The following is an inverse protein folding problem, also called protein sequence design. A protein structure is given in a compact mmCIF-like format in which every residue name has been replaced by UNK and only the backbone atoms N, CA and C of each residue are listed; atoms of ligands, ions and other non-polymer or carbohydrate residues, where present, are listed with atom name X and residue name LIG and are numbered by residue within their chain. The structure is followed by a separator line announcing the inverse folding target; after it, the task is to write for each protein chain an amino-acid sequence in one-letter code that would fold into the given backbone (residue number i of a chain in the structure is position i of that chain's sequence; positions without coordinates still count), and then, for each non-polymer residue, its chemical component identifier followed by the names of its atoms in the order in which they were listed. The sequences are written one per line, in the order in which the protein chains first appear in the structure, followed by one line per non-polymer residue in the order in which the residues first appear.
data_IF_921746165099
#
_entry.id   IF_921746165099
#
_cell.length_a   1.000
_cell.length_b   1.000
_cell.length_c   1.000
_cell.angle_alpha   90.00
_cell.angle_beta   90.00
_cell.angle_gamma   90.00
#
_symmetry.space_group_name_H-M   'P 1'
#
loop_
_entity.id
_entity.type
_entity.pdbx_description
1 polymer ?
#
# COMPACT_ATOMS: atom_id res chain seq x y z
N UNK A 1 -21.03 -6.31 0.60
CA UNK A 1 -20.86 -7.18 1.09
C UNK A 1 -20.84 -7.00 2.97
N UNK A 2 -19.58 -6.49 2.99
CA UNK A 2 -19.49 -6.54 4.70
C UNK A 2 -20.47 -6.05 5.33
N UNK A 3 -20.71 -4.61 4.91
CA UNK A 3 -21.70 -3.71 5.32
C UNK A 3 -23.20 -4.21 5.75
N UNK A 4 -23.95 -4.88 4.62
CA UNK A 4 -25.32 -5.56 4.49
C UNK A 4 -25.59 -6.76 6.18
N UNK A 5 -23.59 -7.41 6.13
CA UNK A 5 -23.94 -8.55 7.22
C UNK A 5 -23.65 -8.01 8.76
N UNK A 6 -22.96 -6.64 8.13
CA UNK A 6 -22.58 -6.95 10.02
C UNK A 6 -23.89 -5.10 10.21
N UNK A 7 -24.12 -4.53 9.52
CA UNK A 7 -25.58 -3.91 9.92
C UNK A 7 -27.22 -4.55 10.39
N UNK A 8 -27.17 -5.82 10.13
CA UNK A 8 -27.91 -6.27 10.70
C UNK A 8 -27.92 -7.30 11.81
N UNK A 9 -26.50 -6.99 12.30
CA UNK A 9 -26.06 -7.87 13.85
C UNK A 9 -26.17 -6.64 14.76
N UNK A 10 -27.12 -5.70 15.16
CA UNK A 10 -27.40 -4.54 16.24
C UNK A 10 -26.95 -5.06 17.39
N UNK A 11 -25.98 -4.77 17.93
CA UNK A 11 -25.23 -5.49 19.47
C UNK A 11 -25.32 -4.33 20.48
N UNK A 12 -25.22 -4.59 21.36
CA UNK A 12 -24.78 -3.35 22.79
C UNK A 12 -23.65 -4.01 22.86
N UNK A 13 -22.28 -3.09 23.46
CA UNK A 13 -21.14 -3.91 23.13
C UNK A 13 -20.65 -4.25 24.47
N UNK A 14 -20.49 -4.80 25.09
CA UNK A 14 -19.49 -5.57 26.05
C UNK A 14 -18.16 -6.15 25.50
N UNK A 15 -16.93 -5.53 25.42
CA UNK A 15 -15.30 -6.01 25.98
C UNK A 15 -15.28 -7.26 26.32
N UNK A 16 -14.98 -8.62 24.90
CA UNK A 16 -14.35 -9.83 25.40
C UNK A 16 -13.09 -10.29 25.14
N UNK A 17 -13.01 -11.35 25.24
CA UNK A 17 -11.44 -12.23 25.28
C UNK A 17 -11.01 -11.81 23.83
N UNK A 18 -11.86 -12.31 22.99
CA UNK A 18 -11.41 -11.99 21.41
C UNK A 18 -11.51 -10.73 20.91
N UNK A 19 -11.93 -9.32 21.52
CA UNK A 19 -11.30 -7.89 21.30
C UNK A 19 -9.80 -8.01 21.70
N UNK A 20 -9.61 -8.46 22.71
CA UNK A 20 -8.29 -8.49 23.27
C UNK A 20 -6.96 -9.52 21.94
N UNK A 21 -7.63 -10.61 21.40
CA UNK A 21 -6.78 -11.28 20.57
C UNK A 21 -6.79 -10.57 19.07
N UNK A 22 -7.91 -9.98 18.94
CA UNK A 22 -8.16 -8.95 17.48
C UNK A 22 -7.14 -8.28 17.38
N UNK A 23 -7.34 -7.37 18.88
CA UNK A 23 -6.37 -5.84 18.76
C UNK A 23 -4.96 -6.73 18.41
N UNK A 24 -4.67 -7.49 18.88
CA UNK A 24 -3.32 -8.06 18.90
C UNK A 24 -3.03 -8.32 17.59
N UNK A 25 -3.50 -9.39 17.00
CA UNK A 25 -3.45 -9.79 15.68
C UNK A 25 -3.63 -8.90 14.70
N UNK A 26 -3.53 -7.62 14.97
CA UNK A 26 -3.79 -6.12 13.81
C UNK A 26 -2.79 -5.71 14.46
N UNK A 27 -2.09 -5.28 15.28
CA UNK A 27 -1.39 -4.23 15.92
C UNK A 27 -0.12 -4.88 15.59
N UNK A 28 0.12 -6.17 15.71
CA UNK A 28 1.16 -6.82 15.85
C UNK A 28 2.00 -6.22 13.74
N UNK A 29 1.39 -6.97 12.88
CA UNK A 29 1.52 -6.84 11.70
C UNK A 29 1.35 -5.34 11.32
N UNK A 30 0.88 -4.51 11.82
CA UNK A 30 0.65 -3.02 11.94
C UNK A 30 1.90 -2.07 12.37
N UNK A 31 2.86 -2.83 13.27
CA UNK A 31 3.90 -2.37 14.33
C UNK A 31 5.24 -2.94 13.31
N UNK A 32 4.58 -4.54 13.01
CA UNK A 32 6.19 -4.73 11.83
C UNK A 32 6.09 -3.57 10.33
N UNK A 33 5.37 -3.44 9.74
CA UNK A 33 5.32 -2.76 8.81
C UNK A 33 5.15 -1.52 9.15
N UNK A 34 4.85 -0.63 9.73
CA UNK A 34 5.41 1.03 10.53
C UNK A 34 7.22 0.71 10.12
N UNK A 35 7.70 0.04 11.19
CA UNK A 35 8.98 -0.15 11.58
C UNK A 35 9.75 -0.68 10.15
N UNK A 36 9.11 -1.42 9.05
CA UNK A 36 9.88 -1.81 7.59
C UNK A 36 9.61 -0.28 7.22
N UNK A 37 8.77 0.25 7.04
CA UNK A 37 8.24 1.65 6.17
C UNK A 37 9.31 2.34 6.56
N UNK A 38 9.42 2.43 7.92
CA UNK A 38 10.31 3.57 8.52
C UNK A 38 12.19 3.59 7.97
N UNK A 39 12.15 2.01 7.91
CA UNK A 39 13.28 1.64 7.31
C UNK A 39 13.46 2.20 5.94
N UNK A 40 12.52 1.81 5.42
CA UNK A 40 12.64 1.61 3.83
C UNK A 40 12.35 3.00 3.43
N UNK A 41 12.18 3.86 4.03
CA UNK A 41 12.27 5.08 4.23
C UNK A 41 13.41 6.21 4.35
N UNK A 42 14.40 5.76 5.21
CA UNK A 42 15.21 5.85 5.51
C UNK A 42 16.79 5.68 4.53
N UNK A 43 16.26 4.31 3.80
CA UNK A 43 16.97 3.76 3.14
C UNK A 43 17.10 4.47 1.51
N UNK A 44 15.30 5.06 1.37
CA UNK A 44 15.30 5.83 0.27
C UNK A 44 16.71 7.44 0.19
N UNK A 45 16.79 7.66 1.34
CA UNK A 45 17.51 8.69 1.31
C UNK A 45 18.83 8.14 1.41
N UNK A 46 19.62 7.22 2.28
CA UNK A 46 20.93 6.56 2.20
C UNK A 46 21.34 6.59 1.27
N UNK A 47 20.60 5.73 -0.07
CA UNK A 47 21.09 5.17 -1.16
C UNK A 47 21.39 5.94 -2.06
N UNK A 48 22.50 5.98 -2.86
CA UNK A 48 22.84 7.15 -3.76
C UNK A 48 21.83 6.66 -5.20
N UNK A 49 21.49 5.82 -5.33
CA UNK A 49 20.87 5.38 -6.78
C UNK A 49 19.35 5.10 -6.48
N UNK A 50 18.46 5.85 -5.22
CA UNK A 50 17.17 6.16 -4.80
C UNK A 50 16.98 8.02 -5.22
N UNK A 51 18.31 8.38 -5.08
CA UNK A 51 18.18 10.14 -5.43
C UNK A 51 17.53 10.50 -7.06
N UNK A 52 17.10 9.23 -7.58
CA UNK A 52 16.60 9.24 -9.35
C UNK A 52 15.27 9.48 -8.83
N UNK A 53 14.58 9.74 -9.97
CA UNK A 53 12.85 10.22 -10.14
C UNK A 53 12.39 9.34 -9.27
N UNK A 54 12.46 7.88 -9.81
CA UNK A 54 11.94 6.53 -9.06
C UNK A 54 11.70 6.53 -7.67
N UNK A 55 13.12 7.05 -6.97
CA UNK A 55 13.08 6.82 -5.57
C UNK A 55 12.78 8.05 -4.91
N UNK A 56 12.78 9.55 -5.20
CA UNK A 56 11.66 10.38 -5.52
C UNK A 56 10.05 9.87 -5.14
N UNK A 57 9.76 9.47 -5.91
CA UNK A 57 8.22 8.30 -5.63
C UNK A 57 8.33 7.98 -4.78
N UNK A 58 9.02 6.77 -4.48
CA UNK A 58 9.01 5.77 -3.70
C UNK A 58 9.03 6.51 -2.26
N UNK A 59 9.84 7.16 -2.30
CA UNK A 59 10.11 8.33 -0.64
C UNK A 59 8.43 8.55 -0.34
N UNK A 60 7.60 9.09 -0.95
CA UNK A 60 6.46 9.33 -0.72
C UNK A 60 5.19 8.69 -0.69
N UNK A 61 5.68 7.09 -1.37
CA UNK A 61 4.84 6.43 -1.16
C UNK A 61 5.13 5.32 0.05
N UNK A 62 6.16 5.58 0.74
CA UNK A 62 7.02 4.89 1.96
C UNK A 62 6.23 5.64 3.21
N UNK A 63 6.09 6.98 3.00
CA UNK A 63 5.87 7.95 3.97
C UNK A 63 3.60 7.86 4.13
N UNK A 64 3.25 7.77 3.27
CA UNK A 64 1.72 7.06 3.18
C UNK A 64 1.68 5.64 3.74
N UNK A 65 2.66 4.63 3.99
CA UNK A 65 2.59 3.43 4.43
C UNK A 65 2.44 3.71 6.00
N UNK A 66 3.55 5.02 6.49
CA UNK A 66 4.34 4.83 7.48
C UNK A 66 2.72 5.87 8.74
N UNK A 67 2.13 6.83 7.64
CA UNK A 67 0.74 7.27 8.24
C UNK A 67 -0.33 5.74 7.97
N UNK A 68 -0.53 4.93 7.26
CA UNK A 68 -1.45 3.89 7.18
C UNK A 68 -1.23 2.65 8.13
N UNK A 69 0.19 2.30 8.57
CA UNK A 69 0.26 1.65 9.51
C UNK A 69 0.35 1.77 10.79
N UNK A 70 0.25 3.14 11.08
CA UNK A 70 0.22 4.08 12.80
C UNK A 70 -1.33 4.26 12.65
N UNK A 71 -2.27 4.86 11.45
CA UNK A 71 -3.63 4.95 11.85
C UNK A 71 -4.40 3.71 12.18
N UNK A 72 -4.00 2.20 11.96
CA UNK A 72 -4.20 0.71 12.15
C UNK A 72 -4.00 0.47 12.97
N UNK A 73 -2.71 0.15 13.21
CA UNK A 73 -2.46 0.03 14.54
C UNK A 73 -2.22 0.72 15.85
N UNK A 74 -2.88 1.79 15.47
CA UNK A 74 -2.98 2.77 16.81
C UNK A 74 -4.53 2.46 17.28
N UNK A 75 -5.53 2.68 16.23
CA UNK A 75 -6.78 2.42 16.30
C UNK A 75 -6.99 0.73 17.07
N UNK A 76 -6.53 -0.12 16.39
CA UNK A 76 -6.78 -1.69 17.25
C UNK A 76 -5.96 -1.47 18.51
N UNK A 77 -4.86 -0.66 19.07
CA UNK A 77 -4.30 -0.79 20.01
C UNK A 77 -4.85 -0.38 21.25
N UNK A 78 -5.32 0.93 20.90
CA UNK A 78 -6.07 1.81 21.95
C UNK A 78 -7.68 1.47 21.72
N UNK A 79 -8.02 1.71 20.76
CA UNK A 79 -9.80 1.65 20.77
C UNK A 79 -9.51 -0.08 21.04
N UNK A 80 -9.45 -0.93 20.37
CA UNK A 80 -9.62 -2.73 20.44
C UNK A 80 -9.82 -3.27 21.59
N UNK A 81 -7.92 -3.53 21.61
CA UNK A 81 -7.00 -3.65 22.60
C UNK A 81 -7.31 -3.38 24.17
N UNK A 82 -7.17 -1.86 24.58
CA UNK A 82 -7.65 -1.36 25.37
C UNK A 82 -8.76 -0.69 25.64
N UNK A 83 -10.11 -0.60 24.97
CA UNK A 83 -10.98 -0.48 24.97
C UNK A 83 -11.50 1.05 25.24
N UNK A 84 -10.58 1.74 24.71
CA UNK A 84 -10.63 3.85 24.95
C UNK A 84 -12.27 3.99 24.01
N UNK A 85 -12.90 3.77 25.28
CA UNK A 85 -14.63 4.10 24.54
C UNK A 85 -14.39 5.36 23.33
N UNK A 86 -13.66 6.44 24.08
CA UNK A 86 -13.90 7.42 23.10
C UNK A 86 -12.96 7.60 21.58
N UNK A 87 -12.35 6.72 21.73
CA UNK A 87 -11.19 6.14 20.46
C UNK A 87 -12.48 5.45 19.54
N UNK A 88 -13.69 5.01 19.63
CA UNK A 88 -14.49 3.58 19.14
C UNK A 88 -15.50 4.55 18.76
N UNK A 89 -16.28 5.57 19.47
CA UNK A 89 -16.99 6.32 19.17
C UNK A 89 -16.55 6.53 18.32
N UNK A 90 -15.29 7.34 18.13
CA UNK A 90 -14.82 8.28 17.24
C UNK A 90 -14.19 7.69 16.28
N UNK A 91 -14.48 6.29 15.90
CA UNK A 91 -14.29 5.33 14.96
C UNK A 91 -14.20 6.08 13.08
N UNK A 92 -15.13 7.23 12.88
CA UNK A 92 -15.45 7.37 11.31
C UNK A 92 -14.15 8.51 11.23
N UNK A 93 -13.35 9.03 12.37
CA UNK A 93 -12.00 9.92 12.05
C UNK A 93 -10.77 8.74 11.69
N UNK A 94 -10.37 7.71 12.47
CA UNK A 94 -9.40 6.53 11.42
C UNK A 94 -9.96 6.11 10.05
N UNK A 95 -10.92 6.05 10.38
CA UNK A 95 -12.17 5.32 8.70
C UNK A 95 -11.84 6.26 7.84
N UNK A 96 -12.20 7.63 8.13
CA UNK A 96 -11.99 8.64 7.07
C UNK A 96 -10.22 8.76 6.91
N UNK A 97 -9.73 8.64 7.42
CA UNK A 97 -7.89 8.57 7.33
C UNK A 97 -8.14 7.13 6.70
N UNK A 98 -7.94 6.14 6.29
CA UNK A 98 -8.12 4.71 6.06
C UNK A 98 -8.74 4.78 4.58
N UNK A 99 -10.25 5.62 4.60
CA UNK A 99 -10.56 5.83 3.37
C UNK A 99 -9.72 6.63 2.02
N UNK A 100 -9.11 7.55 2.62
CA UNK A 100 -8.64 8.40 2.29
C UNK A 100 -7.08 7.84 1.87
N UNK A 101 -6.45 7.15 2.51
CA UNK A 101 -4.95 6.83 2.09
C UNK A 101 -5.02 5.53 1.30
N UNK A 102 -6.16 5.00 0.85
CA UNK A 102 -6.46 3.78 -0.19
C UNK A 102 -6.27 4.12 -1.56
N UNK A 103 -6.72 5.11 -1.56
CA UNK A 103 -6.44 5.73 -3.12
C UNK A 103 -5.18 6.10 -3.59
N UNK A 104 -4.76 7.23 -2.18
CA UNK A 104 -3.40 7.65 -2.20
C UNK A 104 -2.19 6.93 -2.84
N UNK A 105 -2.04 5.59 -1.49
CA UNK A 105 -1.23 4.45 -1.72
C UNK A 105 -1.54 3.81 -3.26
N UNK A 106 -2.98 4.11 -3.79
CA UNK A 106 -3.25 3.15 -5.40
C UNK A 106 -2.49 3.81 -6.58
N UNK A 107 -2.48 5.60 -6.51
CA UNK A 107 -2.37 6.72 -7.25
C UNK A 107 -0.77 6.42 -7.06
N UNK A 108 -0.41 6.59 -6.25
CA UNK A 108 1.44 6.46 -5.88
C UNK A 108 1.93 4.99 -6.49
N UNK A 109 1.38 4.05 -6.29
CA UNK A 109 1.61 3.02 -7.19
C UNK A 109 1.56 2.73 -8.51
N UNK A 110 0.57 3.30 -9.08
CA UNK A 110 0.42 3.47 -10.50
C UNK A 110 1.49 4.72 -11.26
N UNK A 111 1.52 5.78 -10.23
CA UNK A 111 2.49 6.79 -11.29
C UNK A 111 3.88 5.90 -10.75
N UNK A 112 4.24 5.37 -10.29
CA UNK A 112 5.77 4.28 -10.19
C UNK A 112 5.60 3.35 -11.31
N UNK A 113 4.79 2.97 -11.35
CA UNK A 113 4.55 1.97 -12.27
C UNK A 113 4.99 2.94 -13.94
N UNK A 114 4.36 3.75 -14.05
CA UNK A 114 3.96 4.45 -15.11
C UNK A 114 5.75 5.02 -15.41
N UNK A 115 6.62 5.52 -14.19
CA UNK A 115 7.48 6.03 -14.08
C UNK A 115 8.35 4.89 -14.79
N UNK A 116 8.14 3.63 -14.37
CA UNK A 116 9.11 2.77 -14.73
C UNK A 116 9.32 2.57 -16.38
N UNK A 117 8.07 2.08 -16.22
CA UNK A 117 7.54 1.61 -18.15
C UNK A 117 8.09 3.25 -19.05
N UNK A 118 7.63 4.32 -18.87
CA UNK A 118 7.88 5.17 -19.95
C UNK A 118 10.05 5.51 -19.62
N UNK A 119 10.48 5.09 -18.30
CA UNK A 119 11.99 5.15 -18.63
C UNK A 119 12.66 3.97 -19.49
N UNK A 120 11.77 2.72 -19.94
CA UNK A 120 11.95 1.94 -20.80
C UNK A 120 11.87 2.17 -22.47
N UNK A 121 10.41 2.75 -22.34
CA UNK A 121 9.71 2.90 -23.40
C UNK A 121 10.29 3.78 -24.83
N UNK A 122 10.36 4.92 -23.70
CA UNK A 122 10.99 6.11 -24.43
C UNK A 122 11.99 6.84 -23.05
N UNK A 123 13.06 6.51 -23.35
CA UNK A 123 14.34 6.75 -23.00
C UNK A 123 14.14 8.33 -23.18
N UNK A 124 14.44 8.64 -24.52
CA UNK A 124 14.86 10.52 -24.72
C UNK A 124 14.03 11.44 -24.48
N UNK A 125 12.13 11.23 -24.65
CA UNK A 125 11.49 11.63 -23.64
C UNK A 125 11.04 11.86 -22.27
N UNK A 126 11.29 10.53 -21.63
CA UNK A 126 11.66 10.26 -20.13
C UNK A 126 12.35 11.57 -19.09
N UNK A 127 13.63 12.18 -19.34
CA UNK A 127 13.72 13.23 -19.13
C UNK A 127 13.10 14.67 -18.98
N UNK A 128 12.35 14.74 -19.95
CA UNK A 128 11.08 15.64 -20.05
C UNK A 128 9.90 15.58 -19.36
N UNK A 129 8.88 14.34 -19.08
CA UNK A 129 7.82 14.14 -18.79
C UNK A 129 8.23 14.26 -17.32
N UNK A 130 9.55 13.42 -16.68
CA UNK A 130 9.85 13.42 -15.01
C UNK A 130 10.39 14.46 -14.77
N UNK A 131 10.39 15.78 -15.20
CA UNK A 131 11.45 16.88 -14.54
C UNK A 131 10.83 17.11 -13.69
N UNK A 132 11.48 18.03 -12.54
CA UNK A 132 11.62 18.25 -10.65
C UNK A 132 10.23 19.01 -10.77
N UNK A 133 9.65 19.69 -11.40
CA UNK A 133 8.48 20.36 -11.39
C UNK A 133 6.76 19.46 -11.94
N UNK A 134 7.56 18.95 -13.16
CA UNK A 134 6.00 17.77 -13.19
C UNK A 134 5.64 16.65 -12.14
N UNK A 135 6.86 15.94 -11.63
CA UNK A 135 7.03 15.19 -10.50
C UNK A 135 6.46 15.61 -9.40
N UNK A 136 6.32 16.81 -8.90
CA UNK A 136 6.06 17.51 -7.90
C UNK A 136 4.16 17.64 -8.19
N UNK A 137 4.23 18.02 -9.21
CA UNK A 137 2.69 18.77 -9.65
C UNK A 137 2.04 16.81 -9.48
N UNK A 138 2.66 15.47 -10.09
CA UNK A 138 1.94 14.30 -10.02
C UNK A 138 2.20 13.62 -8.30
N UNK A 139 2.57 13.73 -7.54
CA UNK A 139 2.75 13.81 -6.51
C UNK A 139 2.05 14.43 -5.61
N UNK A 140 1.48 16.13 -5.85
CA UNK A 140 0.50 16.61 -5.45
C UNK A 140 -0.76 16.21 -5.72
N UNK A 141 -1.24 16.16 -7.04
CA UNK A 141 -2.52 15.43 -7.42
C UNK A 141 -2.82 13.92 -6.86
N UNK A 142 -2.04 12.89 -6.47
CA UNK A 142 -2.06 12.07 -5.92
C UNK A 142 -2.49 11.96 -4.36
N UNK A 143 -2.17 13.09 -4.06
CA UNK A 143 -2.17 13.34 -2.31
C UNK A 143 -3.44 14.21 -2.45
N UNK A 144 -3.59 15.48 -3.52
CA UNK A 144 -4.86 16.38 -2.72
C UNK A 144 -6.35 15.86 -3.49
N UNK A 145 -6.57 15.13 -4.25
CA UNK A 145 -7.16 14.30 -5.06
C UNK A 145 -8.25 13.65 -4.05
N UNK A 146 -7.80 12.73 -3.65
CA UNK A 146 -8.46 11.88 -2.31
C UNK A 146 -8.62 12.96 -1.27
N UNK A 147 -7.25 13.67 -0.40
CA UNK A 147 -7.98 14.48 0.54
C UNK A 147 -9.07 15.10 0.07
N UNK A 148 -9.41 15.71 -1.02
CA UNK A 148 -10.92 16.51 -1.48
C UNK A 148 -11.83 15.54 -1.17
N UNK A 149 -12.12 14.79 -2.25
CA UNK A 149 -12.85 13.78 -2.60
C UNK A 149 -13.68 13.19 -1.42
N UNK A 150 -12.49 12.61 -0.43
CA UNK A 150 -13.19 11.65 0.60
C UNK A 150 -13.59 12.26 1.96
N UNK A 151 -13.55 13.42 2.44
CA UNK A 151 -13.93 13.96 3.41
C UNK A 151 -15.40 14.84 2.68
N UNK A 152 -15.58 14.69 1.46
CA UNK A 152 -16.54 15.39 0.72
C UNK A 152 -17.83 14.59 0.63
N UNK A 153 -17.48 13.42 0.70
CA UNK A 153 -18.44 11.73 0.27
C UNK A 153 -18.81 11.76 1.94
N UNK A 154 -17.74 11.60 2.72
CA UNK A 154 -17.67 11.14 4.24
C UNK A 154 -18.65 11.98 4.84
N UNK A 155 -18.41 13.27 4.64
CA UNK A 155 -18.83 14.69 5.96
C UNK A 155 -20.14 15.21 5.18
N UNK A 156 -20.33 15.42 3.68
CA UNK A 156 -21.60 16.36 2.97
C UNK A 156 -22.42 15.17 2.56
N UNK A 157 -22.15 14.26 2.15
CA UNK A 157 -22.84 13.27 1.65
C UNK A 157 -23.16 11.51 2.77
N UNK A 158 -22.74 11.94 4.28
CA UNK A 158 -22.94 11.22 4.98
C UNK A 158 -22.76 9.86 4.83
N UNK A 159 -21.74 9.60 3.52
CA UNK A 159 -20.96 8.36 3.44
C UNK A 159 -20.23 7.58 4.24
N UNK A 160 -20.39 7.64 5.59
CA UNK A 160 -19.48 7.64 6.84
C UNK A 160 -18.86 6.36 6.78
N UNK A 161 -17.44 6.03 7.07
CA UNK A 161 -16.89 4.84 7.13
C UNK A 161 -16.21 4.63 8.69
N UNK A 162 -16.88 3.65 9.12
CA UNK A 162 -16.97 3.34 10.76
C UNK A 162 -16.54 1.86 11.00
N UNK A 163 -15.83 1.86 12.44
CA UNK A 163 -15.69 0.42 12.66
C UNK A 163 -17.32 -0.19 13.09
N UNK A 164 -17.22 -1.25 13.11
CA UNK A 164 -18.02 -2.58 13.91
C UNK A 164 -17.58 -3.51 14.59
N UNK A 165 -18.10 -3.78 15.62
CA UNK A 165 -17.56 -4.18 16.82
C UNK A 165 -17.68 -6.46 15.78
N UNK A 166 -19.03 -6.35 15.61
CA UNK A 166 -19.46 -7.40 14.57
C UNK A 166 -18.06 -7.65 13.75
N UNK A 167 -17.45 -8.62 13.66
CA UNK A 167 -16.44 -8.98 12.64
C UNK A 167 -15.05 -7.86 12.72
N UNK A 168 -15.07 -7.22 13.72
CA UNK A 168 -13.98 -6.04 14.03
C UNK A 168 -13.38 -5.37 12.20
N UNK A 169 -14.29 -4.88 12.03
CA UNK A 169 -14.07 -4.45 10.63
C UNK A 169 -14.66 -3.09 10.44
N UNK A 170 -13.73 -2.06 9.51
CA UNK A 170 -14.50 -0.97 9.10
C UNK A 170 -15.64 -1.19 8.04
N UNK A 171 -16.41 -0.53 7.71
CA UNK A 171 -17.25 -0.68 7.07
C UNK A 171 -18.37 1.08 6.80
N UNK A 172 -18.96 1.14 5.38
CA UNK A 172 -19.71 1.72 5.30
C UNK A 172 -20.73 2.37 5.61
N UNK A 173 -21.59 2.95 6.40
CA UNK A 173 -22.34 3.46 6.91
C UNK A 173 -23.83 3.25 5.66
N UNK A 174 -24.27 1.61 6.07
CA UNK A 174 -25.81 1.74 5.17
C UNK A 174 -26.75 2.99 5.34
N UNK A 175 -26.35 3.66 4.03
CA UNK A 175 -28.00 5.06 4.35
C UNK A 175 -28.36 4.53 2.64
N UNK A 176 -29.91 4.73 2.11
CA UNK A 176 -29.94 4.81 1.45
C UNK A 176 -30.02 5.51 0.57
N UNK A 177 -29.13 6.40 0.53
CA UNK A 177 -28.39 7.56 -0.77
C UNK A 177 -27.18 7.25 -1.00
N UNK A 178 -26.16 6.59 0.12
CA UNK A 178 -24.52 7.11 -0.54
C UNK A 178 -24.27 5.30 -0.09
N UNK A 179 -23.79 4.91 1.31
CA UNK A 179 -23.48 4.21 1.46
C UNK A 179 -22.49 2.85 0.33
N UNK A 180 -23.26 2.33 0.22
CA UNK A 180 -23.25 1.47 -1.15
C UNK A 180 -22.98 1.94 -2.68
N UNK A 181 -23.60 3.07 -2.83
CA UNK A 181 -22.85 3.67 -4.34
C UNK A 181 -21.28 4.05 -4.49
N UNK A 182 -21.51 4.77 -3.13
CA UNK A 182 -19.34 5.34 -2.63
C UNK A 182 -18.69 4.24 -2.55
N UNK A 183 -19.10 3.27 -1.78
CA UNK A 183 -18.40 1.86 -2.02
C UNK A 183 -17.74 1.20 -3.27
N UNK A 184 -19.11 1.21 -4.14
CA UNK A 184 -18.65 0.47 -5.41
C UNK A 184 -18.48 1.56 -6.51
N UNK A 185 -18.12 3.23 -5.64
CA UNK A 185 -17.14 3.70 -6.90
C UNK A 185 -16.02 3.69 -6.77
N UNK A 186 -15.05 3.59 -5.13
CA UNK A 186 -13.98 3.61 -4.90
C UNK A 186 -13.36 2.84 -4.84
N UNK A 187 -14.04 1.24 -4.92
CA UNK A 187 -13.65 0.00 -5.19
C UNK A 187 -13.63 -0.16 -6.95
N UNK A 188 -14.39 0.68 -7.62
CA UNK A 188 -14.33 0.39 -8.94
C UNK A 188 -12.89 1.07 -9.45
N UNK A 189 -12.94 2.30 -9.09
CA UNK A 189 -11.71 3.27 -9.05
C UNK A 189 -10.63 2.29 -9.00
N UNK A 190 -10.51 1.84 -7.85
CA UNK A 190 -8.82 1.51 -6.84
C UNK A 190 -9.19 -0.32 -8.56
N UNK A 191 -9.76 -1.21 -8.21
CA UNK A 191 -9.98 -2.12 -8.94
C UNK A 191 -9.13 -1.64 -10.24
N UNK A 192 -9.84 -0.50 -11.32
CA UNK A 192 -8.80 -0.14 -12.49
C UNK A 192 -7.60 0.56 -12.24
N UNK A 193 -7.69 1.31 -10.92
CA UNK A 193 -5.77 1.72 -10.80
C UNK A 193 -5.20 0.14 -10.77
N UNK A 194 -5.35 -0.66 -10.04
CA UNK A 194 -4.25 -1.83 -9.28
C UNK A 194 -4.27 -2.68 -10.68
N UNK A 195 -5.49 -3.02 -11.38
CA UNK A 195 -4.93 -3.66 -12.38
C UNK A 195 -4.29 -3.26 -13.55
N UNK A 196 -4.49 -1.64 -13.77
CA UNK A 196 -3.76 -1.30 -15.15
C UNK A 196 -2.67 -1.10 -14.39
N UNK A 197 -1.89 -0.90 -13.09
CA UNK A 197 -0.36 -0.80 -12.54
C UNK A 197 -0.34 -2.31 -12.76
N UNK A 198 -0.72 -3.53 -12.46
CA UNK A 198 -0.27 -4.48 -12.94
C UNK A 198 0.04 -4.92 -14.25
N UNK A 199 -0.97 -4.56 -15.10
CA UNK A 199 -0.79 -4.46 -16.74
C UNK A 199 0.55 -3.90 -16.83
N UNK A 200 0.85 -2.87 -16.70
CA UNK A 200 2.00 -1.93 -16.77
C UNK A 200 3.25 -2.73 -16.26
N UNK A 201 3.47 -3.04 -15.11
CA UNK A 201 3.97 -3.75 -14.48
C UNK A 201 4.44 -5.19 -15.41
N UNK A 202 3.87 -5.79 -15.95
CA UNK A 202 4.05 -6.94 -16.91
C UNK A 202 4.63 -6.55 -18.29
N UNK A 203 3.93 -5.70 -18.67
CA UNK A 203 4.79 -4.82 -20.04
C UNK A 203 5.98 -4.57 -19.93
N UNK A 204 6.20 -3.93 -18.39
CA UNK A 204 7.98 -3.03 -18.35
C UNK A 204 8.58 -4.29 -18.08
N UNK A 205 8.20 -5.54 -17.25
CA UNK A 205 8.93 -7.05 -17.05
C UNK A 205 9.40 -7.10 -18.45
N UNK A 206 8.22 -7.05 -19.47
CA UNK A 206 8.33 -8.17 -20.58
C UNK A 206 9.71 -7.44 -21.61
N UNK A 207 9.23 -6.08 -21.77
CA UNK A 207 10.23 -5.19 -21.95
C UNK A 207 11.40 -4.86 -21.72
N UNK A 208 11.34 -5.31 -20.61
CA UNK A 208 13.17 -5.31 -19.90
C UNK A 208 13.99 -6.82 -20.51
N UNK A 209 13.25 -7.41 -20.47
CA UNK A 209 14.02 -9.15 -20.29
C UNK A 209 13.82 -9.83 -21.49
N UNK A 210 12.85 -9.32 -22.33
CA UNK A 210 12.32 -9.70 -23.97
C UNK A 210 12.86 -8.89 -24.76
N UNK A 211 12.55 -7.80 -24.69
CA UNK A 211 12.91 -6.82 -26.32
C UNK A 211 14.44 -6.03 -25.98
N UNK A 212 14.92 -5.59 -24.47
CA UNK A 212 15.84 -5.13 -24.24
C UNK A 212 17.16 -6.07 -23.86
N UNK A 213 16.97 -7.30 -24.02
CA UNK A 213 17.89 -8.49 -23.81
C UNK A 213 19.53 -7.86 -24.51
N UNK A 214 19.61 -7.63 -25.36
CA UNK A 214 21.08 -7.00 -26.25
C UNK A 214 21.23 -6.04 -25.20
N UNK A 215 20.82 -4.65 -25.20
CA UNK A 215 21.21 -3.51 -24.15
C UNK A 215 21.39 -4.32 -22.75
N UNK A 216 20.86 -5.10 -21.99
CA UNK A 216 21.09 -5.65 -20.78
C UNK A 216 21.91 -6.87 -20.62
N UNK A 217 22.52 -6.95 -21.70
CA UNK A 217 23.43 -8.26 -21.77
C UNK A 217 25.25 -6.91 -22.79
N UNK A 218 25.06 -6.03 -22.95
CA UNK A 218 26.02 -5.04 -22.95
C UNK A 218 25.91 -4.14 -21.58
N UNK A 219 25.39 -4.25 -20.50
CA UNK A 219 25.82 -4.14 -19.34
C UNK A 219 26.22 -5.11 -18.38
N UNK A 220 26.96 -4.50 -17.14
CA UNK A 220 28.06 -5.41 -16.57
C UNK A 220 26.99 -6.79 -15.70
N UNK A 221 27.56 -7.34 -15.24
CA UNK A 221 26.37 -8.78 -14.90
C UNK A 221 25.30 -7.95 -13.61
N UNK A 222 26.47 -7.53 -12.78
CA UNK A 222 25.85 -6.79 -11.37
C UNK A 222 24.17 -5.88 -11.83
N UNK A 223 24.82 -4.69 -12.57
CA UNK A 223 23.72 -4.08 -13.05
C UNK A 223 22.71 -5.01 -14.14
N UNK A 224 22.80 -5.73 -14.82
CA UNK A 224 21.78 -6.79 -15.16
C UNK A 224 20.88 -7.41 -14.43
N UNK A 225 21.70 -7.89 -13.36
CA UNK A 225 21.05 -8.41 -12.35
C UNK A 225 19.98 -8.09 -11.42
N UNK A 226 20.73 -6.54 -10.85
CA UNK A 226 19.76 -5.84 -10.78
C UNK A 226 18.62 -5.26 -11.10
N UNK A 227 18.66 -5.18 -12.32
CA UNK A 227 17.49 -4.27 -13.29
C UNK A 227 16.37 -5.77 -13.46
N UNK A 228 16.64 -6.79 -13.31
CA UNK A 228 15.93 -8.20 -13.34
C UNK A 228 15.34 -8.46 -11.84
N UNK A 229 16.25 -8.23 -11.34
CA UNK A 229 14.85 -8.29 -9.96
C UNK A 229 14.50 -6.98 -9.26
N UNK A 230 14.90 -6.02 -9.94
CA UNK A 230 13.83 -5.12 -9.54
C UNK A 230 12.78 -4.87 -10.62
N UNK A 231 12.72 -5.66 -12.20
CA UNK A 231 11.68 -6.19 -12.59
C UNK A 231 10.41 -7.18 -12.30
N UNK A 232 11.23 -7.70 -11.06
CA UNK A 232 10.41 -9.54 -10.56
C UNK A 232 9.93 -8.83 -9.44
N UNK A 233 10.67 -7.67 -8.50
CA UNK A 233 10.23 -6.94 -7.06
C UNK A 233 8.65 -6.60 -7.95
N UNK A 234 8.52 -6.13 -9.05
CA UNK A 234 7.22 -4.95 -9.03
C UNK A 234 6.36 -5.69 -9.48
N UNK A 235 6.84 -6.98 -11.05
CA UNK A 235 5.96 -8.29 -10.92
C UNK A 235 4.73 -8.75 -9.29
N UNK A 236 5.89 -9.55 -8.90
CA UNK A 236 5.75 -9.86 -7.41
C UNK A 236 4.53 -8.90 -6.57
N UNK A 237 4.75 -7.59 -6.75
CA UNK A 237 4.14 -6.79 -5.50
C UNK A 237 2.68 -6.40 -6.32
N UNK A 238 3.11 -6.42 -7.64
CA UNK A 238 1.31 -6.28 -8.76
C UNK A 238 0.46 -7.18 -8.06
N UNK A 239 1.15 -8.58 -8.48
CA UNK A 239 0.40 -9.74 -8.38
C UNK A 239 0.31 -9.86 -7.17
N UNK A 240 0.61 -9.75 -5.30
CA UNK A 240 0.23 -9.83 -4.54
C UNK A 240 -1.38 -8.38 -4.00
N UNK A 241 -0.94 -6.88 -5.00
CA UNK A 241 -1.95 -6.60 -4.62
C UNK A 241 -3.38 -6.59 -5.56
N UNK A 242 -3.11 -7.73 -6.70
CA UNK A 242 -4.47 -8.41 -7.27
C UNK A 242 -5.21 -10.00 -6.55
N UNK A 243 -4.03 -10.42 -6.20
CA UNK A 243 -4.57 -11.34 -4.98
C UNK A 243 -5.21 -10.94 -3.40
N UNK A 244 -4.64 -10.10 -3.18
CA UNK A 244 -5.27 -8.78 -1.92
C UNK A 244 -6.86 -8.84 -2.58
N UNK A 245 -6.72 -7.95 -3.96
CA UNK A 245 -8.21 -8.04 -4.30
C UNK A 245 -9.54 -8.75 -4.12
N UNK A 246 -8.86 -10.00 -5.27
CA UNK A 246 -9.51 -10.97 -5.57
C UNK A 246 -9.75 -11.75 -4.13
N UNK A 247 -9.14 -11.93 -2.95
CA UNK A 247 -8.97 -12.34 -1.40
C UNK A 247 -10.18 -11.91 -0.68
N UNK A 248 -9.88 -10.66 -0.61
CA UNK A 248 -11.33 -9.67 0.19
C UNK A 248 -12.84 -9.39 -0.36
N UNK A 249 -12.47 -9.87 -1.87
CA UNK A 249 -13.54 -9.73 -3.00
C UNK A 249 -14.66 -10.98 -2.48
N UNK A 250 -13.63 -12.44 -2.59
CA UNK A 250 -14.37 -13.71 -2.38
C UNK A 250 -14.00 -14.74 -1.72
N UNK A 251 -12.92 -14.38 -1.03
CA UNK A 251 -12.27 -15.45 0.15
C UNK A 251 -13.53 -15.90 1.01
N UNK A 252 -14.41 -14.78 1.04
CA UNK A 252 -15.33 -14.79 2.71
C UNK A 252 -16.30 -15.96 1.71
N UNK A 253 -16.67 -15.99 0.71
CA UNK A 253 -17.75 -17.22 0.13
C UNK A 253 -16.40 -18.92 0.32
N UNK A 254 -15.72 -18.90 0.20
CA UNK A 254 -14.61 -19.74 0.13
C UNK A 254 -14.35 -20.40 1.45
N UNK A 255 -14.50 -19.82 2.39
CA UNK A 255 -13.96 -20.22 4.03
C UNK A 255 -15.35 -20.68 4.51
N UNK A 256 -14.53 -22.16 4.97
CA UNK A 256 -15.46 -23.06 5.62
C UNK A 256 -16.63 -22.65 6.49
N UNK A 257 -17.86 -23.12 6.16
CA UNK A 257 -19.02 -22.67 7.30
C UNK A 257 -18.80 -23.40 8.90
N UNK A 258 -17.79 -24.00 8.95
CA UNK A 258 -17.61 -24.32 10.26
C UNK A 258 -16.66 -23.07 11.25
N UNK A 259 -16.51 -22.18 10.61
CA UNK A 259 -15.87 -21.32 11.07
C UNK A 259 -17.26 -20.14 11.98
N UNK A 260 -17.08 -19.42 12.56
CA UNK A 260 -17.84 -18.34 13.19
C UNK A 260 -17.43 -17.24 12.11
N UNK A 261 -19.11 -16.47 11.72
CA UNK A 261 -19.11 -15.47 10.71
C UNK A 261 -18.39 -14.47 10.81
N UNK A 262 -18.20 -14.07 11.73
CA UNK A 262 -17.48 -13.17 12.82
C UNK A 262 -15.84 -12.78 12.20
N UNK A 263 -15.54 -13.78 12.56
CA UNK A 263 -14.22 -14.63 12.19
C UNK A 263 -13.89 -14.49 10.81
N UNK A 264 -14.54 -15.33 9.91
CA UNK A 264 -14.40 -14.78 8.25
C UNK A 264 -14.42 -13.37 8.18
N UNK A 265 -15.27 -12.72 8.35
CA UNK A 265 -15.51 -10.94 8.45
C UNK A 265 -14.17 -10.77 8.41
N UNK A 266 -13.39 -11.07 9.73
CA UNK A 266 -12.33 -10.20 10.49
C UNK A 266 -11.32 -10.60 9.30
N UNK A 267 -11.04 -12.12 8.93
CA UNK A 267 -9.64 -12.87 8.23
C UNK A 267 -9.98 -12.49 6.83
N UNK A 268 -10.80 -12.39 6.15
CA UNK A 268 -10.71 -11.56 4.93
C UNK A 268 -11.04 -10.07 4.66
N UNK A 269 -11.08 -9.17 5.51
CA UNK A 269 -11.17 -7.87 5.75
C UNK A 269 -9.92 -7.14 6.10
N UNK A 270 -9.97 -6.90 7.91
CA UNK A 270 -9.41 -6.06 8.53
C UNK A 270 -8.10 -6.95 8.54
N UNK A 271 -7.56 -8.46 8.67
CA UNK A 271 -6.24 -8.34 9.01
C UNK A 271 -5.86 -8.58 7.79
N UNK A 272 -6.50 -8.98 6.60
CA UNK A 272 -5.77 -8.88 5.41
C UNK A 272 -5.48 -8.00 5.04
N UNK A 273 -6.56 -6.91 5.05
CA UNK A 273 -5.98 -5.04 4.82
C UNK A 273 -4.62 -4.91 5.57
N UNK A 274 -4.58 -4.72 6.68
CA UNK A 274 -3.45 -4.76 7.83
C UNK A 274 -2.29 -5.37 6.93
N UNK A 275 -2.01 -7.14 6.97
CA UNK A 275 -0.97 -7.76 6.52
C UNK A 275 -0.42 -7.24 5.06
N UNK A 276 -1.24 -6.62 4.56
CA UNK A 276 -0.45 -5.73 3.13
C UNK A 276 0.34 -4.86 3.90
N UNK A 277 0.75 -4.03 5.27
CA UNK A 277 1.48 -3.22 5.11
C UNK A 277 2.88 -4.04 5.61
N UNK A 278 3.01 -5.16 6.02
CA UNK A 278 4.06 -6.09 6.10
C UNK A 278 4.68 -6.24 4.54
N UNK A 279 3.82 -7.07 3.71
CA UNK A 279 3.95 -7.32 2.34
C UNK A 279 4.35 -6.87 1.20
N UNK A 280 3.89 -5.49 0.62
CA UNK A 280 4.41 -5.12 -0.13
C UNK A 280 6.07 -4.00 0.04
N UNK A 281 6.01 -3.66 1.62
CA UNK A 281 7.27 -3.23 2.17
C UNK A 281 8.85 -4.06 2.42
N UNK A 282 8.34 -6.13 2.44
CA UNK A 282 8.92 -6.70 2.39
C UNK A 282 9.52 -7.32 1.70
N UNK A 283 8.40 -7.03 0.00
CA UNK A 283 8.70 -7.18 -1.21
C UNK A 283 10.11 -6.26 -1.71
N UNK A 284 10.20 -4.90 -0.86
CA UNK A 284 11.26 -4.00 -1.58
C UNK A 284 12.19 -4.57 -0.77
N UNK A 285 12.25 -4.99 0.47
CA UNK A 285 13.82 -5.56 1.24
C UNK A 285 14.11 -6.77 0.39
N UNK A 286 12.80 -7.71 0.10
CA UNK A 286 13.89 -8.70 -0.33
C UNK A 286 14.34 -8.81 -2.02
N UNK A 287 14.17 -7.94 -2.75
CA UNK A 287 13.67 -8.00 -4.19
C UNK A 287 14.84 -7.05 -4.62
N UNK A 288 14.94 -5.95 -3.78
CA UNK A 288 15.66 -4.59 -4.20
C UNK A 288 16.85 -4.91 -3.29
N UNK A 289 17.71 -5.02 -4.57
CA UNK A 289 19.16 -5.87 -4.62
C UNK A 289 20.30 -4.42 -3.49
N UNK A 290 19.87 -3.45 -4.07
CA UNK A 290 20.35 -2.23 -3.60
C UNK A 290 19.94 -2.04 -2.23
N UNK A 291 18.64 -2.07 -1.55
CA UNK A 291 17.68 -2.31 -0.23
C UNK A 291 18.83 -3.38 0.22
N UNK A 292 18.57 -4.78 -0.09
CA UNK A 292 19.40 -5.60 0.85
C UNK A 292 20.77 -5.90 0.49
N UNK A 293 21.38 -5.14 -0.34
CA UNK A 293 23.04 -4.27 0.09
C UNK A 293 22.77 -3.70 1.37
N UNK A 294 22.35 -2.42 1.23
CA UNK A 294 22.35 -1.38 2.18
C UNK A 294 21.90 -1.91 3.58
N UNK A 295 21.00 -2.68 3.50
CA UNK A 295 20.89 -3.66 5.14
C UNK A 295 21.45 -4.64 5.52
N UNK A 296 22.38 -5.09 4.75
CA UNK A 296 23.22 -6.37 5.14
C UNK A 296 24.77 -5.32 5.68
N UNK A 297 25.24 -4.68 4.47
CA UNK A 297 26.09 -3.95 5.17
C UNK A 297 25.90 -2.51 5.94
N UNK A 298 24.96 -2.70 7.08
CA UNK A 298 25.00 -1.76 8.35
C UNK A 298 24.49 0.17 7.86
N UNK A 299 24.35 0.23 6.29
CA UNK A 299 24.14 1.37 5.93
C UNK A 299 25.37 2.25 5.43
N UNK A 300 26.32 2.04 6.39
CA UNK A 300 27.71 3.13 6.40
C UNK A 300 28.70 2.52 4.93
N UNK A 301 28.96 1.62 4.98
CA UNK A 301 29.93 0.84 3.39
C UNK A 301 29.76 1.61 2.00
N UNK A 302 27.96 1.55 1.75
CA UNK A 302 27.85 2.07 0.22
C UNK A 302 28.07 3.58 -0.01
N UNK A 303 28.14 4.25 1.27
CA UNK A 303 28.75 5.75 0.57
C UNK A 303 30.23 5.48 0.20
N UNK A 304 30.99 5.03 0.69
CA UNK A 304 32.27 4.99 0.43
C UNK A 304 32.94 4.39 -0.90
N UNK A 305 31.97 3.39 -1.20
CA UNK A 305 32.36 2.93 -2.60
C UNK A 305 31.48 3.67 -3.94
N UNK A 306 30.64 4.17 -3.59
CA UNK A 306 30.24 5.64 -4.74
C UNK A 306 30.79 6.35 -4.54
N UNK A 307 31.77 7.29 -3.81
CA UNK A 307 32.65 8.07 -3.97
C UNK A 307 34.00 7.98 -4.81
N UNK A 308 34.27 7.25 -5.02
CA UNK A 308 35.83 6.34 -5.46
C UNK A 308 35.08 6.52 -6.63
N UNK A 309 34.04 5.74 -7.43
CA UNK A 309 33.79 5.65 -8.85
C UNK A 309 33.53 6.78 -9.16
N UNK A 310 33.22 7.91 -8.83
CA UNK A 310 32.71 9.67 -9.66
C UNK A 310 33.90 10.41 -9.82
N UNK A 311 35.00 10.17 -9.00
CA UNK A 311 36.37 10.30 -8.83
C UNK A 311 37.49 10.09 -10.43
N UNK A 312 36.64 8.23 -10.93
CA UNK A 312 37.63 8.05 -12.31
C UNK A 312 36.50 8.33 -13.33
N UNK A 313 35.74 9.46 -13.31
CA UNK A 313 34.96 9.27 -14.53
C UNK A 313 35.26 10.61 -15.06
#
# INVERSE_FOLDING_TARGET
MFADIVYQSGDQYIQNSEDVQVGLLIFIPCFIGLIMAIIALWGCYSIPAMKSSFGYLTRYEMFLRIIASSNSGSFYLLGVLFDIKPIINNSQIPGLISTTLIPMLASMYFLISINRFLAIVTPFYYSAIFKPKYRRIYVALCYFVPIIYTPLFTWYYDCGYKFYHYGWVFSFIISETCGTKFEVLLRGVQSVVTNTTFFLDICTFVLLVGFRKRVLKSKSEEVRKREVNFGQQVVIQGFVSILYVLFYSFAYKWIPGNIPEKWKIFWTSSFLANLLHIFSTGVIFVFNAEFSKWLRCGGAEVQATSTISVVQS
#
